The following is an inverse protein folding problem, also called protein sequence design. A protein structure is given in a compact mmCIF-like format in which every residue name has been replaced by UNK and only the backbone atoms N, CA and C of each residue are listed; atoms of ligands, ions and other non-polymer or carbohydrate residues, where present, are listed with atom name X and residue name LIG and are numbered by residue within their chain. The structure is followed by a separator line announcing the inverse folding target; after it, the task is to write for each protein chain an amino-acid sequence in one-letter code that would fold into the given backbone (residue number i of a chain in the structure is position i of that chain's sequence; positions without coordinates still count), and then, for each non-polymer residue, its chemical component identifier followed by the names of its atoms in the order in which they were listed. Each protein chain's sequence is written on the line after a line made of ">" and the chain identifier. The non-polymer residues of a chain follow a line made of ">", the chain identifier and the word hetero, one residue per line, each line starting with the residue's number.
data_IF_555568599558
#
_entry.id   IF_555568599558
#
_cell.length_a   1.000
_cell.length_b   1.000
_cell.length_c   1.000
_cell.angle_alpha   90.00
_cell.angle_beta   90.00
_cell.angle_gamma   90.00
#
_symmetry.space_group_name_H-M   'P 1'
#
loop_
_entity.id
_entity.type
_entity.pdbx_description
1 polymer ?
#
# COMPACT_ATOMS: atom_id res chain seq x y z
N UNK A 1 -18.22 -6.27 -31.83
CA UNK A 1 -16.70 -7.22 -31.16
C UNK A 1 -16.37 -5.47 -30.02
N UNK A 2 -16.96 -5.99 -28.41
CA UNK A 2 -16.69 -5.31 -27.33
C UNK A 2 -15.30 -5.55 -27.12
N UNK A 3 -14.11 -4.18 -26.96
CA UNK A 3 -13.06 -4.40 -26.58
C UNK A 3 -13.01 -5.00 -25.41
N UNK A 4 -12.45 -5.69 -24.53
CA UNK A 4 -12.01 -5.84 -23.15
C UNK A 4 -12.29 -4.35 -22.67
N UNK A 5 -13.10 -4.55 -21.62
CA UNK A 5 -13.54 -2.81 -20.72
C UNK A 5 -11.94 -3.45 -20.34
N UNK A 6 -10.86 -3.06 -20.25
CA UNK A 6 -9.39 -2.52 -19.35
C UNK A 6 -10.52 -1.60 -17.96
N UNK A 7 -10.16 -2.08 -16.55
CA UNK A 7 -10.54 -1.53 -15.63
C UNK A 7 -9.25 -0.92 -15.25
N UNK A 8 -8.85 0.00 -15.34
CA UNK A 8 -7.41 0.64 -15.02
C UNK A 8 -7.38 0.75 -13.19
N UNK A 9 -6.90 0.36 -12.46
CA UNK A 9 -6.00 0.60 -10.97
C UNK A 9 -5.29 1.93 -10.93
N UNK A 10 -5.48 2.82 -10.15
CA UNK A 10 -4.72 4.00 -9.69
C UNK A 10 -4.07 3.87 -8.44
N UNK A 11 -2.31 3.76 -8.90
CA UNK A 11 -1.45 3.78 -8.13
C UNK A 11 -1.07 5.24 -7.82
N UNK A 12 -1.03 5.15 -6.20
CA UNK A 12 -0.08 6.42 -5.80
C UNK A 12 1.22 6.14 -4.84
N UNK A 13 2.43 6.85 -5.39
CA UNK A 13 3.52 6.85 -4.36
C UNK A 13 3.60 7.63 -3.31
N UNK A 14 3.54 7.44 -2.08
CA UNK A 14 3.56 8.48 -1.34
C UNK A 14 5.14 8.14 -0.62
N UNK A 15 6.28 9.71 -0.89
CA UNK A 15 7.26 9.28 -0.52
C UNK A 15 7.27 10.19 0.89
N UNK A 16 8.02 9.72 1.95
CA UNK A 16 7.83 9.65 3.20
C UNK A 16 9.85 9.77 3.60
N UNK A 17 10.37 11.01 4.13
CA UNK A 17 11.63 11.26 4.48
C UNK A 17 12.07 10.60 5.86
N UNK A 18 13.20 10.09 5.39
CA UNK A 18 13.55 9.43 6.54
C UNK A 18 13.91 9.42 7.86
N UNK A 19 14.12 10.97 8.12
CA UNK A 19 14.59 11.71 9.29
C UNK A 19 13.67 12.92 9.38
N UNK A 20 12.74 13.04 10.43
CA UNK A 20 11.67 14.57 10.22
C UNK A 20 12.86 15.28 11.29
N UNK A 21 13.84 15.83 10.92
CA UNK A 21 14.94 16.85 11.18
C UNK A 21 14.26 18.22 10.83
N UNK A 22 13.68 18.41 10.10
CA UNK A 22 13.19 19.52 9.29
C UNK A 22 12.01 20.09 9.06
N UNK A 23 11.26 21.22 9.51
CA UNK A 23 9.89 21.60 9.24
C UNK A 23 9.37 21.06 7.81
N UNK A 24 10.33 21.12 7.21
CA UNK A 24 9.97 20.68 5.87
C UNK A 24 9.44 18.97 5.44
N UNK A 25 9.84 18.24 6.42
CA UNK A 25 9.38 17.25 6.42
C UNK A 25 8.24 16.61 6.79
N UNK A 26 7.86 17.82 8.25
CA UNK A 26 6.12 17.59 8.62
C UNK A 26 5.20 17.99 8.47
N UNK A 27 5.91 18.90 6.98
CA UNK A 27 4.96 19.56 6.52
C UNK A 27 4.39 18.07 5.28
N UNK A 28 5.54 17.89 4.82
CA UNK A 28 5.57 16.32 3.92
C UNK A 28 4.16 15.67 4.31
N UNK A 29 4.70 15.13 5.50
CA UNK A 29 4.30 14.46 5.99
C UNK A 29 2.70 14.75 5.96
N UNK A 30 2.05 15.76 6.70
CA UNK A 30 0.44 16.61 7.00
C UNK A 30 0.20 16.66 5.30
N UNK A 31 1.35 16.74 4.48
CA UNK A 31 0.66 16.73 3.23
C UNK A 31 0.24 15.56 2.77
N UNK A 32 1.31 14.68 2.61
CA UNK A 32 0.54 13.04 2.48
C UNK A 32 -0.46 12.33 3.01
N UNK A 33 -0.77 13.25 4.15
CA UNK A 33 -2.21 12.63 4.90
C UNK A 33 -3.36 13.13 4.36
N UNK A 34 -3.20 14.53 3.52
CA UNK A 34 -4.11 15.37 2.94
C UNK A 34 -4.24 14.67 1.62
N UNK A 35 -3.31 14.29 0.92
CA UNK A 35 -3.33 13.70 -0.26
C UNK A 35 -4.22 12.27 -0.19
N UNK A 36 -3.64 11.00 0.76
CA UNK A 36 -4.34 10.17 1.14
C UNK A 36 -5.90 10.34 1.33
N UNK A 37 -6.42 11.38 1.58
CA UNK A 37 -7.84 11.36 1.90
C UNK A 37 -8.75 12.33 0.82
N UNK A 38 -7.84 13.04 0.10
CA UNK A 38 -8.45 13.42 -1.03
C UNK A 38 -8.15 12.79 -2.59
N UNK A 39 -7.56 12.11 -2.74
CA UNK A 39 -7.51 11.46 -3.68
C UNK A 39 -7.48 10.19 -4.07
N UNK A 40 -7.68 9.00 -3.07
CA UNK A 40 -8.75 8.13 -3.35
C UNK A 40 -7.66 7.00 -3.82
N UNK A 41 -6.52 6.58 -4.07
CA UNK A 41 -6.39 5.86 -5.06
C UNK A 41 -6.32 4.49 -4.54
N UNK A 42 -6.78 3.15 -5.28
CA UNK A 42 -6.97 1.72 -5.41
C UNK A 42 -5.55 1.04 -4.42
N UNK A 43 -4.58 1.57 -4.25
CA UNK A 43 -3.43 1.30 -3.95
C UNK A 43 -2.49 2.72 -3.59
N UNK A 44 -2.02 2.41 -2.77
CA UNK A 44 -0.67 3.17 -2.46
C UNK A 44 0.74 2.34 -2.22
N UNK A 45 2.10 3.25 -2.44
CA UNK A 45 3.14 2.29 -2.39
C UNK A 45 4.00 3.62 -0.91
N UNK A 46 4.13 3.13 -0.36
CA UNK A 46 4.77 4.20 1.32
C UNK A 46 6.52 3.46 1.09
N UNK A 47 7.21 3.98 1.68
CA UNK A 47 8.30 3.75 2.81
C UNK A 47 8.25 3.02 4.04
N UNK A 48 8.64 2.16 4.34
CA UNK A 48 8.86 1.38 5.37
C UNK A 48 8.82 2.56 6.37
N UNK A 49 9.46 3.41 6.54
CA UNK A 49 9.16 3.98 8.06
C UNK A 49 8.38 4.98 8.30
N UNK A 50 7.12 4.85 7.32
CA UNK A 50 5.64 5.72 8.13
C UNK A 50 4.69 4.63 7.59
N UNK A 51 4.99 3.70 7.23
CA UNK A 51 3.96 2.75 7.31
C UNK A 51 2.83 2.33 8.44
N UNK A 52 3.64 2.37 9.50
CA UNK A 52 3.04 2.00 10.83
C UNK A 52 2.14 2.85 11.24
N UNK A 53 2.40 4.25 11.13
CA UNK A 53 1.76 5.83 11.40
C UNK A 53 0.37 5.88 10.42
N UNK A 54 0.60 5.64 9.42
CA UNK A 54 -0.13 5.38 8.31
C UNK A 54 -1.39 4.92 8.37
N UNK A 55 -0.90 3.25 8.64
CA UNK A 55 -2.11 2.30 8.64
C UNK A 55 -2.86 2.37 9.35
N UNK A 56 -2.40 2.78 11.18
CA UNK A 56 -3.01 2.58 12.58
C UNK A 56 -4.46 4.42 11.83
N UNK A 57 -4.18 4.82 11.21
CA UNK A 57 -4.72 6.47 11.32
C UNK A 57 -5.84 6.36 9.73
N UNK A 58 -5.45 4.95 8.80
CA UNK A 58 -5.54 5.18 7.23
C UNK A 58 -6.92 4.58 7.23
N UNK A 59 -7.52 4.70 5.88
CA UNK A 59 -8.24 3.79 5.56
C UNK A 59 -7.94 2.71 4.62
N UNK A 60 -7.28 1.90 5.24
CA UNK A 60 -6.38 0.61 4.57
C UNK A 60 -7.37 -0.88 5.10
N UNK A 61 -7.69 -1.36 3.63
CA UNK A 61 -7.95 -2.85 3.66
C UNK A 61 -6.85 -3.95 4.18
N UNK A 62 -7.56 -4.89 5.50
CA UNK A 62 -6.50 -6.10 5.57
C UNK A 62 -6.77 -7.12 4.45
N UNK A 63 -5.79 -7.48 3.84
CA UNK A 63 -5.47 -8.62 3.02
C UNK A 63 -6.15 -9.60 3.22
N UNK A 64 -6.30 -10.38 4.34
CA UNK A 64 -7.20 -11.07 4.69
C UNK A 64 -8.34 -11.27 3.89
N UNK A 65 -8.85 -9.91 3.54
CA UNK A 65 -10.27 -10.02 3.11
C UNK A 65 -10.24 -9.94 1.38
N UNK A 66 -9.21 -10.18 0.80
CA UNK A 66 -9.14 -10.10 -0.51
C UNK A 66 -8.97 -12.09 -0.45
N UNK A 67 -9.52 -12.26 -1.62
CA UNK A 67 -9.93 -13.76 -2.38
C UNK A 67 -8.64 -14.37 -2.83
N UNK A 68 -7.56 -13.78 -2.82
CA UNK A 68 -5.74 -14.52 -3.41
C UNK A 68 -5.48 -14.53 -1.67
N UNK A 69 -4.59 -15.86 -2.25
CA UNK A 69 -3.46 -16.27 -1.12
C UNK A 69 -2.15 -15.34 -1.04
N UNK A 70 -2.03 -14.46 -0.18
CA UNK A 70 -1.03 -13.75 -0.49
C UNK A 70 0.71 -14.52 0.46
N UNK A 71 1.77 -14.51 -0.11
CA UNK A 71 2.57 -15.93 1.17
C UNK A 71 2.91 -14.50 2.53
N UNK A 72 2.98 -15.46 3.39
CA UNK A 72 3.01 -14.47 5.17
C UNK A 72 4.07 -13.99 5.08
N UNK A 73 5.28 -14.31 4.49
CA UNK A 73 6.67 -13.35 4.38
C UNK A 73 6.79 -12.31 3.92
N UNK A 74 5.44 -12.29 3.12
CA UNK A 74 5.16 -10.86 2.48
C UNK A 74 4.14 -10.14 2.54
N UNK A 75 3.54 -10.86 3.57
CA UNK A 75 2.45 -9.93 4.35
C UNK A 75 2.97 -9.61 6.03
N UNK A 76 2.46 -7.75 5.80
CA UNK A 76 2.84 -6.65 6.80
C UNK A 76 2.20 -7.23 8.53
N UNK A 77 2.20 -7.89 9.20
CA UNK A 77 1.50 -7.70 10.67
C UNK A 77 1.30 -6.16 11.14
N UNK A 78 0.49 -5.95 11.81
CA UNK A 78 0.11 -4.73 12.78
C UNK A 78 -0.72 -5.28 13.90
N UNK A 79 -0.35 -5.13 15.36
CA UNK A 79 -0.73 -5.47 16.43
C UNK A 79 -2.21 -4.71 16.16
N UNK A 80 -3.64 -5.41 16.36
CA UNK A 80 -4.44 -4.44 17.10
C UNK A 80 -4.08 -3.52 18.57
N UNK A 81 -4.99 -2.41 18.26
CA UNK A 81 -4.72 -1.52 19.40
C UNK A 81 -5.61 -2.28 20.80
N UNK A 82 -6.78 -3.23 20.56
CA UNK A 82 -7.62 -3.36 21.47
C UNK A 82 -7.49 -5.35 21.54
N UNK A 83 -6.80 -5.70 20.93
CA UNK A 83 -6.87 -7.21 20.94
C UNK A 83 -5.74 -8.07 20.37
N UNK A 84 -4.95 -8.74 21.51
CA UNK A 84 -3.88 -9.84 20.13
C UNK A 84 -3.96 -10.52 19.10
N UNK A 85 -5.27 -9.62 18.29
CA UNK A 85 -5.27 -10.20 17.24
C UNK A 85 -4.39 -9.49 16.01
N UNK A 86 -3.45 -10.25 15.32
CA UNK A 86 -2.57 -9.70 14.04
C UNK A 86 -3.44 -9.17 12.60
N UNK A 87 -3.30 -8.36 12.52
CA UNK A 87 -4.24 -7.29 10.69
C UNK A 87 -2.93 -7.27 10.19
N UNK A 88 -3.14 -8.08 8.76
CA UNK A 88 -2.18 -7.67 7.86
C UNK A 88 -3.07 -6.33 7.01
N UNK A 89 -2.20 -5.22 6.79
CA UNK A 89 -2.58 -4.08 5.67
C UNK A 89 -1.49 -3.97 4.77
N UNK A 90 -0.45 -4.71 5.18
CA UNK A 90 1.04 -3.75 4.05
C UNK A 90 0.97 -5.30 3.06
N UNK A 91 2.14 -5.45 2.09
CA UNK A 91 2.45 -5.91 1.14
C UNK A 91 3.86 -5.59 1.19
N UNK A 92 4.68 -6.79 1.15
CA UNK A 92 6.20 -6.36 0.71
C UNK A 92 6.16 -6.47 -0.82
N UNK A 93 6.49 -5.09 -1.56
CA UNK A 93 6.99 -5.24 -2.83
C UNK A 93 8.58 -5.04 -3.07
N UNK A 94 9.31 -5.25 -2.32
CA UNK A 94 10.72 -4.55 -1.94
C UNK A 94 11.47 -6.02 -3.71
N UNK A 95 11.08 -7.16 -3.80
CA UNK A 95 11.71 -7.77 -4.74
C UNK A 95 10.87 -7.54 -6.40
N UNK A 96 10.28 -6.83 -6.38
CA UNK A 96 9.71 -6.05 -7.75
C UNK A 96 10.97 -5.22 -8.34
N UNK A 97 11.23 -5.70 -9.88
CA UNK A 97 12.15 -4.68 -10.31
C UNK A 97 11.57 -2.99 -10.78
N UNK A 98 10.06 -2.86 -11.08
CA UNK A 98 10.08 -1.52 -10.90
C UNK A 98 9.47 -0.74 -9.83
N UNK A 99 9.87 -1.13 -8.38
CA UNK A 99 9.77 -0.55 -7.35
C UNK A 99 11.49 -0.93 -6.88
N UNK A 100 12.49 -1.15 -7.27
CA UNK A 100 13.58 -0.98 -6.82
C UNK A 100 14.34 0.11 -7.44
N UNK A 101 13.51 0.48 -8.85
CA UNK A 101 14.48 1.89 -9.66
C UNK A 101 13.93 3.02 -8.51
N UNK A 102 13.10 2.96 -7.63
CA UNK A 102 12.58 4.14 -6.96
C UNK A 102 13.77 4.36 -5.35
N UNK A 103 14.49 3.77 -5.43
CA UNK A 103 15.35 3.43 -4.46
C UNK A 103 15.69 2.78 -3.28
N UNK A 104 16.68 2.91 -2.67
CA UNK A 104 17.24 1.78 -2.12
C UNK A 104 16.32 1.46 -0.63
N UNK A 105 15.21 2.23 -0.06
CA UNK A 105 14.14 2.28 1.30
C UNK A 105 13.38 1.06 0.47
N UNK A 106 13.13 -0.08 1.80
CA UNK A 106 11.59 -0.63 1.92
C UNK A 106 10.68 -0.42 1.25
N UNK A 107 9.76 -0.63 0.51
CA UNK A 107 8.54 -0.38 -0.07
C UNK A 107 7.86 -1.14 0.15
N UNK A 108 6.47 -0.87 0.80
CA UNK A 108 5.38 -1.48 1.16
C UNK A 108 4.16 -1.05 0.07
N UNK A 109 3.39 -2.07 -0.46
CA UNK A 109 1.97 -1.90 -1.02
C UNK A 109 0.48 -1.93 0.08
N UNK A 110 -0.35 -0.86 0.14
CA UNK A 110 -1.27 -0.76 0.78
C UNK A 110 -2.68 -0.16 0.20
N UNK A 111 -3.49 -1.05 0.26
CA UNK A 111 -4.77 -1.27 -0.81
C UNK A 111 -5.54 -0.20 0.01
N UNK A 112 -6.43 0.52 -0.56
CA UNK A 112 -7.56 1.30 -0.15
C UNK A 112 -9.05 0.60 0.18
N UNK A 113 -9.80 0.63 1.32
CA UNK A 113 -10.66 0.14 1.78
C UNK A 113 -12.32 0.23 0.89
N UNK A 114 -11.76 1.50 0.08
CA UNK A 114 -13.01 2.02 -0.62
C UNK A 114 -13.28 1.69 -1.90
N UNK A 115 -11.98 1.03 -2.54
CA UNK A 115 -12.18 0.77 -3.84
C UNK A 115 -13.07 -0.16 -4.22
N UNK A 116 -13.57 0.48 -5.45
CA UNK A 116 -14.55 -0.60 -6.26
C UNK A 116 -13.75 -1.66 -7.32
N UNK A 117 -12.52 -1.44 -7.39
CA UNK A 117 -11.84 -2.51 -8.10
C UNK A 117 -10.92 -3.52 -7.80
N UNK A 118 -11.53 -3.93 -6.89
CA UNK A 118 -10.84 -5.00 -6.42
C UNK A 118 -10.26 -6.43 -6.91
N UNK A 119 -11.12 -6.41 -7.88
CA UNK A 119 -10.73 -7.72 -9.10
C UNK A 119 -9.57 -7.09 -9.31
N UNK A 120 -9.34 -6.07 -10.21
CA UNK A 120 -8.23 -5.84 -10.78
C UNK A 120 -7.22 -5.33 -9.97
N UNK A 121 -7.20 -4.79 -8.92
CA UNK A 121 -6.18 -4.82 -7.65
C UNK A 121 -5.45 -6.49 -7.55
N UNK A 122 -6.65 -7.03 -7.50
CA UNK A 122 -5.99 -8.32 -6.91
C UNK A 122 -5.50 -9.71 -8.38
N UNK A 123 -5.72 -8.78 -9.22
CA UNK A 123 -5.30 -9.51 -10.80
C UNK A 123 -4.06 -8.78 -11.16
N UNK A 124 -3.66 -7.43 -10.60
CA UNK A 124 -2.26 -6.97 -10.72
C UNK A 124 -1.28 -7.08 -9.07
N UNK A 125 -1.80 -7.82 -7.81
CA UNK A 125 -1.30 -8.58 -6.60
C UNK A 125 -0.90 -9.90 -7.18
N UNK A 126 -1.85 -10.38 -8.53
CA UNK A 126 -1.37 -12.11 -8.49
C UNK A 126 -0.40 -12.41 -9.61
N UNK A 127 -0.26 -10.88 -10.46
CA UNK A 127 0.99 -11.25 -11.41
C UNK A 127 2.41 -10.40 -10.94
N UNK A 128 1.80 -9.30 -9.69
CA UNK A 128 3.16 -8.84 -8.97
C UNK A 128 3.95 -9.96 -8.30
N UNK A 129 2.90 -10.74 -7.76
CA UNK A 129 3.72 -11.74 -6.39
C UNK A 129 3.74 -13.16 -7.45
N UNK A 130 3.33 -13.33 -8.32
CA UNK A 130 3.59 -14.90 -8.47
C UNK A 130 4.38 -14.62 -10.62
N UNK A 131 3.45 -13.63 -10.94
CA UNK A 131 3.70 -13.86 -12.57
C UNK A 131 5.07 -12.82 -13.33
N UNK A 132 6.57 -13.29 -12.25
CA UNK A 132 7.90 -13.19 -12.85
C UNK A 132 7.97 -13.69 -13.76
#
# INVERSE_FOLDING_TARGET
>A
MLFPLWDPIHLEFIYAPTEIMEYNDLASFYQNQVVIQETEPDIYIFDKHYYQQFVENGPFLDTRFLQMNIPLEKQLPIAGTESEQLFYYGIDVNNFSPFQLLGDQDKFLLIHKSTNRIDSVEQFLQKLLYGG
#
